data_IF_261630391567
#
_entry.id   IF_261630391567
#
_cell.length_a   1.000
_cell.length_b   1.000
_cell.length_c   1.000
_cell.angle_alpha   90.00
_cell.angle_beta   90.00
_cell.angle_gamma   90.00
#
_symmetry.space_group_name_H-M   'P 1'
#
loop_
_entity.id
_entity.type
_entity.pdbx_description
1 polymer ?
#
# COMPACT_ATOMS: atom_id res chain seq x y z
N UNK A 1 -3.07 5.50 -2.85
CA UNK A 1 -1.84 5.57 -1.82
C UNK A 1 -2.17 5.84 -0.60
N UNK A 2 -1.28 4.50 -0.04
CA UNK A 2 -1.85 4.05 1.49
C UNK A 2 -1.38 4.63 2.63
N UNK A 3 0.00 5.48 2.39
CA UNK A 3 0.63 5.83 3.23
C UNK A 3 0.92 7.05 2.78
N UNK A 4 1.54 8.50 3.18
CA UNK A 4 1.99 9.45 3.00
C UNK A 4 3.47 9.95 1.59
N UNK A 5 3.23 10.26 0.91
CA UNK A 5 3.92 10.24 -0.17
C UNK A 5 4.52 11.48 -0.97
N UNK A 6 5.75 12.21 -1.33
CA UNK A 6 5.52 13.36 -1.88
C UNK A 6 5.26 12.88 -3.85
N UNK A 7 5.14 11.93 -4.08
CA UNK A 7 4.34 12.42 -5.19
C UNK A 7 3.06 12.99 -5.11
N UNK A 8 2.47 12.86 -4.06
CA UNK A 8 1.34 13.17 -3.81
C UNK A 8 0.78 14.19 -2.45
N UNK A 9 1.43 15.22 -2.39
CA UNK A 9 1.73 16.07 -1.28
C UNK A 9 0.40 16.94 -1.14
N UNK A 10 0.52 17.08 0.21
CA UNK A 10 -1.22 17.65 0.78
C UNK A 10 -2.25 17.00 0.66
N UNK A 11 -1.90 15.45 0.39
CA UNK A 11 -3.17 15.23 0.31
C UNK A 11 -3.27 13.90 1.44
N UNK A 12 -4.51 13.49 2.24
CA UNK A 12 -4.43 13.03 2.84
C UNK A 12 -4.42 11.29 2.37
N UNK A 13 -3.62 10.41 3.04
CA UNK A 13 -3.30 9.07 2.81
C UNK A 13 -4.71 8.17 2.48
N UNK A 14 -5.15 7.25 2.35
CA UNK A 14 -6.48 6.45 2.32
C UNK A 14 -6.23 5.22 3.71
N UNK A 15 -4.69 4.91 3.99
CA UNK A 15 -4.48 4.41 5.09
C UNK A 15 -4.70 2.63 4.96
N UNK A 16 -4.80 1.85 6.13
CA UNK A 16 -4.72 0.52 6.17
C UNK A 16 -5.83 0.37 6.15
N UNK A 17 -7.11 0.95 6.74
CA UNK A 17 -8.44 0.23 6.79
C UNK A 17 -9.13 0.50 5.60
N UNK A 18 -8.91 1.33 5.14
CA UNK A 18 -9.16 1.48 3.31
C UNK A 18 -8.84 -0.32 2.76
N UNK A 19 -7.30 0.05 2.82
CA UNK A 19 -6.61 -1.38 2.18
C UNK A 19 -7.25 -2.51 2.37
N UNK A 20 -7.25 -2.69 4.07
CA UNK A 20 -8.03 -4.06 4.61
C UNK A 20 -9.86 -4.08 3.97
N UNK A 21 -10.48 -3.32 4.05
CA UNK A 21 -11.66 -3.26 3.40
C UNK A 21 -12.05 -3.92 1.90
N UNK A 22 -10.59 -3.41 1.12
CA UNK A 22 -10.30 -3.25 -0.12
C UNK A 22 -9.77 -5.43 -0.60
N UNK A 23 -9.10 -5.26 0.09
CA UNK A 23 -8.77 -6.76 0.33
C UNK A 23 -9.59 -7.86 1.11
N UNK A 24 -10.28 -7.38 1.91
CA UNK A 24 -11.34 -8.71 2.65
C UNK A 24 -12.69 -9.06 1.10
N UNK A 25 -12.95 -7.48 0.06
CA UNK A 25 -13.41 -7.95 -1.12
C UNK A 25 -12.91 -8.44 -1.88
N UNK A 26 -11.42 -8.31 -2.23
CA UNK A 26 -11.11 -9.18 -3.93
C UNK A 26 -10.17 -10.40 -3.39
N UNK A 27 -9.45 -10.53 -2.51
CA UNK A 27 -8.51 -11.71 -2.15
C UNK A 27 -9.70 -12.82 -2.21
N UNK A 28 -10.62 -12.97 -1.58
CA UNK A 28 -11.34 -14.25 -1.27
C UNK A 28 -12.23 -14.33 -2.90
N UNK A 29 -12.07 -13.45 -3.57
CA UNK A 29 -12.34 -13.73 -4.98
C UNK A 29 -11.23 -13.89 -6.40
N UNK A 30 -10.35 -14.14 -5.47
CA UNK A 30 -8.72 -14.30 -6.53
C UNK A 30 -8.17 -13.40 -7.11
N UNK A 31 -8.67 -12.06 -6.83
CA UNK A 31 -8.26 -11.14 -7.16
C UNK A 31 -6.83 -10.42 -6.58
N UNK A 32 -6.08 -10.59 -6.73
CA UNK A 32 -4.80 -9.76 -6.46
C UNK A 32 -4.56 -8.63 -5.63
N UNK A 33 -4.46 -8.07 -4.70
CA UNK A 33 -4.45 -6.32 -4.47
C UNK A 33 -2.72 -6.69 -4.09
N UNK A 34 -2.23 -5.09 -4.45
CA UNK A 34 -0.64 -4.51 -4.60
C UNK A 34 -1.03 -3.57 -4.15
N UNK A 35 0.05 -2.89 -3.06
CA UNK A 35 -0.14 -1.81 -2.65
C UNK A 35 0.40 -1.17 -2.67
N UNK A 36 0.21 0.10 -3.27
CA UNK A 36 1.28 1.43 -3.88
C UNK A 36 0.98 2.57 -3.00
N UNK A 37 2.28 2.95 -3.11
CA UNK A 37 1.99 4.81 -2.43
C UNK A 37 2.73 5.24 -1.26
N UNK A 38 3.52 5.39 -0.70
CA UNK A 38 4.61 6.17 0.02
C UNK A 38 4.62 4.69 1.16
N UNK A 39 5.25 3.27 0.35
CA UNK A 39 5.68 2.45 0.71
C UNK A 39 7.32 2.30 0.87
N UNK A 40 7.81 2.05 2.13
CA UNK A 40 9.24 2.12 1.88
C UNK A 40 9.68 0.49 2.90
N UNK A 41 10.83 0.10 3.03
CA UNK A 41 11.44 -1.16 4.43
C UNK A 41 10.39 -1.21 5.54
N UNK A 42 10.02 0.48 5.84
CA UNK A 42 9.69 0.45 7.62
C UNK A 42 8.09 0.07 7.37
N UNK A 43 7.51 0.49 6.37
CA UNK A 43 6.30 0.31 6.47
C UNK A 43 5.53 -0.76 5.59
N UNK A 44 6.22 -1.29 4.81
CA UNK A 44 5.66 -2.43 3.88
C UNK A 44 4.47 -3.44 4.66
N UNK A 45 5.23 -3.93 5.84
CA UNK A 45 5.14 -5.51 6.54
C UNK A 45 3.14 -4.90 6.58
N UNK A 46 3.11 -3.88 7.32
CA UNK A 46 1.31 -3.14 7.66
C UNK A 46 0.57 -3.40 6.54
N UNK A 47 1.47 -3.44 5.37
CA UNK A 47 0.36 -3.24 4.38
C UNK A 47 -0.07 -4.82 3.71
N UNK A 48 1.15 -5.29 3.88
CA UNK A 48 0.72 -7.23 3.95
C UNK A 48 -0.07 -7.54 5.09
N UNK A 49 -0.11 -7.04 6.27
CA UNK A 49 -0.37 -7.32 7.14
C UNK A 49 -2.38 -7.17 7.06
N UNK A 50 -2.45 -5.70 6.41
CA UNK A 50 -3.91 -5.63 5.56
C UNK A 50 -3.83 -6.44 4.49
N UNK A 51 -3.69 -7.58 4.36
CA UNK A 51 -3.95 -8.16 2.99
C UNK A 51 -3.60 -8.06 1.64
N UNK A 52 -2.62 -6.98 1.59
CA UNK A 52 -2.13 -7.05 0.10
C UNK A 52 -1.06 -8.40 0.25
N UNK A 53 -1.46 -8.72 -1.71
CA UNK A 53 -0.66 -10.02 -2.01
C UNK A 53 1.02 -9.39 -2.03
N UNK A 54 0.37 -8.14 -2.16
CA UNK A 54 2.38 -7.31 -2.58
C UNK A 54 2.46 -5.74 -2.42
N UNK A 55 3.52 -5.19 -2.69
CA UNK A 55 3.77 -3.94 -2.38
C UNK A 55 4.54 -3.25 -3.56
N UNK A 56 4.21 -2.03 -3.68
CA UNK A 56 5.19 -1.48 -4.55
C UNK A 56 5.72 -0.38 -4.38
N UNK A 57 7.36 -0.66 -4.01
CA UNK A 57 8.46 1.23 -3.79
C UNK A 57 8.91 1.65 -4.66
N UNK A 58 8.26 2.68 -4.93
CA UNK A 58 9.09 3.65 -6.40
C UNK A 58 10.48 4.58 -5.65
N UNK A 59 9.72 5.54 -4.56
CA UNK A 59 10.84 6.14 -4.35
C UNK A 59 11.73 5.90 -3.49
N UNK A 60 11.67 5.26 -2.60
CA UNK A 60 12.73 4.42 -1.95
C UNK A 60 13.27 3.77 -3.35
N UNK A 61 12.86 2.67 -3.75
CA UNK A 61 14.25 2.59 -4.68
C UNK A 61 15.03 3.50 -6.09
N UNK A 62 14.66 4.09 -6.05
CA UNK A 62 15.00 5.21 -7.03
C UNK A 62 16.19 6.32 -5.82
N UNK A 63 16.43 5.52 -4.81
CA UNK A 63 17.44 6.40 -4.07
C UNK A 63 18.52 4.85 -3.50
N UNK A 64 17.96 4.30 -3.87
CA UNK A 64 19.23 2.79 -4.15
C UNK A 64 20.40 3.46 -5.04
#
# INVERSE_FOLDING_TARGET
>A
YVFATDCKKGLTPRGLDFLKNICSICVPKGVQVYAIGGISPDNYTSALDAGASAVCMMSHMMRL
#
